data_IF_135269904408
#
_entry.id   IF_135269904408
#
_cell.length_a   1.000
_cell.length_b   1.000
_cell.length_c   1.000
_cell.angle_alpha   90.00
_cell.angle_beta   90.00
_cell.angle_gamma   90.00
#
_symmetry.space_group_name_H-M   'P 1'
#
loop_
_entity.id
_entity.type
_entity.pdbx_description
1 polymer ?
#
# COMPACT_ATOMS: atom_id res chain seq x y z
N UNK A 1 11.32 -23.31 -49.02
CA UNK A 1 10.71 -22.93 -47.87
C UNK A 1 10.61 -24.09 -47.03
N UNK A 2 10.90 -24.12 -45.73
CA UNK A 2 11.65 -24.30 -44.67
C UNK A 2 11.38 -26.15 -44.58
N UNK A 3 12.60 -26.66 -44.14
CA UNK A 3 12.59 -27.76 -43.42
C UNK A 3 13.20 -28.25 -42.48
N UNK A 4 12.29 -27.26 -41.40
CA UNK A 4 12.52 -27.50 -39.85
C UNK A 4 11.32 -27.61 -39.54
N UNK A 5 10.88 -28.96 -38.93
CA UNK A 5 9.54 -29.51 -38.31
C UNK A 5 9.51 -28.01 -36.91
N UNK A 6 8.04 -27.76 -36.94
CA UNK A 6 7.43 -27.29 -36.06
C UNK A 6 8.52 -25.84 -36.07
N UNK A 7 8.85 -25.23 -36.89
CA UNK A 7 9.55 -23.93 -36.58
C UNK A 7 9.35 -22.98 -35.77
N UNK A 8 7.73 -22.60 -36.11
CA UNK A 8 7.05 -21.68 -35.01
C UNK A 8 6.88 -22.14 -34.12
N UNK A 9 6.64 -22.84 -33.46
CA UNK A 9 6.61 -23.82 -32.17
C UNK A 9 7.61 -23.61 -31.02
N UNK A 10 9.25 -23.60 -31.91
CA UNK A 10 10.01 -23.93 -31.49
C UNK A 10 10.69 -22.33 -31.33
N UNK A 11 10.59 -21.24 -32.35
CA UNK A 11 10.45 -19.86 -32.12
C UNK A 11 10.05 -19.42 -31.11
N UNK A 12 8.45 -19.77 -30.82
CA UNK A 12 7.57 -19.40 -29.63
C UNK A 12 8.38 -19.97 -28.21
N UNK A 13 8.65 -20.84 -27.93
CA UNK A 13 9.47 -21.94 -27.24
C UNK A 13 10.84 -21.04 -26.84
N UNK A 14 11.53 -20.64 -27.68
CA UNK A 14 12.65 -20.14 -27.44
C UNK A 14 12.53 -18.82 -27.01
N UNK A 15 11.89 -17.94 -27.56
CA UNK A 15 10.84 -16.28 -27.16
C UNK A 15 10.67 -16.34 -25.39
N UNK A 16 9.57 -17.56 -25.31
CA UNK A 16 9.39 -18.19 -23.65
C UNK A 16 9.92 -18.45 -23.06
N UNK A 17 11.59 -19.38 -23.35
CA UNK A 17 12.71 -19.46 -22.48
C UNK A 17 13.27 -17.97 -21.84
N UNK A 18 13.36 -16.99 -23.50
CA UNK A 18 14.12 -15.95 -23.31
C UNK A 18 13.51 -14.60 -22.13
N UNK A 19 12.26 -14.22 -22.27
CA UNK A 19 11.47 -13.70 -21.12
C UNK A 19 11.35 -13.96 -20.23
N UNK A 20 11.48 -15.62 -19.86
CA UNK A 20 11.05 -16.40 -18.77
C UNK A 20 11.34 -15.44 -17.14
N UNK A 21 12.87 -15.45 -17.61
CA UNK A 21 13.46 -14.79 -15.69
C UNK A 21 12.91 -13.56 -15.69
N UNK A 22 13.10 -12.65 -16.70
CA UNK A 22 12.42 -11.36 -16.77
C UNK A 22 10.67 -11.50 -16.03
N UNK A 23 9.77 -11.95 -16.42
CA UNK A 23 8.45 -12.16 -15.84
C UNK A 23 8.49 -12.76 -14.73
N UNK A 24 9.20 -13.90 -14.26
CA UNK A 24 9.50 -13.83 -12.51
C UNK A 24 10.01 -13.02 -12.09
N UNK A 25 10.71 -12.21 -12.31
CA UNK A 25 11.58 -11.25 -11.48
C UNK A 25 10.64 -10.26 -11.07
N UNK A 26 10.07 -9.68 -12.58
CA UNK A 26 8.74 -9.08 -12.21
C UNK A 26 7.51 -9.13 -11.31
N UNK A 27 7.24 -10.36 -11.12
CA UNK A 27 6.38 -10.93 -10.62
C UNK A 27 6.61 -10.58 -9.30
N UNK A 28 8.16 -11.85 -8.61
CA UNK A 28 8.20 -11.52 -7.59
C UNK A 28 8.45 -9.62 -6.83
N UNK A 29 8.86 -9.14 -7.37
CA UNK A 29 8.68 -7.43 -7.21
C UNK A 29 7.82 -6.96 -6.93
N UNK A 30 6.38 -7.12 -7.83
CA UNK A 30 5.59 -7.36 -7.07
C UNK A 30 4.82 -7.76 -6.50
N UNK A 31 5.20 -8.88 -5.64
CA UNK A 31 5.01 -9.89 -4.58
C UNK A 31 5.56 -9.47 -3.53
N UNK A 32 6.66 -8.59 -3.34
CA UNK A 32 7.62 -8.08 -2.64
C UNK A 32 6.74 -6.72 -1.85
N UNK A 33 6.59 -6.01 -2.97
CA UNK A 33 5.56 -4.43 -2.84
C UNK A 33 4.29 -4.43 -1.90
N UNK A 34 3.60 -5.77 -2.33
CA UNK A 34 2.17 -6.19 -1.71
C UNK A 34 2.48 -6.61 -0.73
N UNK A 35 4.05 -7.19 -0.04
CA UNK A 35 3.97 -8.37 1.40
C UNK A 35 4.64 -6.26 1.95
N UNK A 36 4.98 -5.69 1.68
CA UNK A 36 5.85 -4.25 2.55
C UNK A 36 4.22 -3.71 2.70
N UNK A 37 4.00 -3.56 1.47
CA UNK A 37 2.33 -2.86 1.59
C UNK A 37 1.33 -3.38 2.92
N UNK A 38 0.96 -4.49 3.05
CA UNK A 38 0.53 -5.22 3.97
C UNK A 38 1.03 -4.54 5.65
N UNK A 39 2.43 -4.55 5.49
CA UNK A 39 2.90 -4.25 6.89
C UNK A 39 2.67 -2.97 7.18
N UNK A 40 2.91 -2.07 6.51
CA UNK A 40 2.78 -0.14 6.31
C UNK A 40 2.33 -0.04 7.13
N UNK A 41 0.91 -0.11 7.14
CA UNK A 41 -0.80 0.21 7.73
C UNK A 41 -0.38 0.31 9.44
N UNK A 42 -0.01 -1.28 9.81
CA UNK A 42 -0.04 -1.78 10.83
C UNK A 42 1.11 -1.51 11.55
N UNK A 43 2.13 -1.37 11.07
CA UNK A 43 3.29 -0.93 11.62
C UNK A 43 3.81 1.25 11.96
N UNK A 44 3.20 1.21 10.93
CA UNK A 44 3.28 3.02 11.11
C UNK A 44 2.04 3.43 12.70
N UNK A 45 3.23 3.96 13.54
CA UNK A 45 2.69 4.70 14.55
C UNK A 45 1.85 5.74 14.59
N UNK A 46 1.88 6.82 13.52
CA UNK A 46 1.44 7.89 12.86
C UNK A 46 -0.14 7.23 12.42
N UNK A 47 0.34 6.64 11.98
CA UNK A 47 -1.19 6.09 11.10
C UNK A 47 -2.23 5.67 12.04
N UNK A 48 -1.78 4.79 12.91
CA UNK A 48 -2.41 4.24 13.73
C UNK A 48 -3.18 5.31 14.77
N UNK A 49 -2.41 6.36 15.30
CA UNK A 49 -2.33 7.51 15.74
C UNK A 49 -3.24 8.70 15.29
N UNK A 50 -3.91 8.72 13.78
CA UNK A 50 -4.29 9.24 12.81
C UNK A 50 -6.03 8.62 13.22
N UNK A 51 -5.67 7.23 13.08
CA UNK A 51 -7.11 6.58 13.04
C UNK A 51 -8.01 7.00 14.61
N UNK A 52 -7.20 6.80 15.51
CA UNK A 52 -7.44 6.83 16.90
C UNK A 52 -7.86 8.23 17.59
N UNK A 53 -7.57 9.49 16.60
CA UNK A 53 -7.71 10.46 16.97
C UNK A 53 -9.21 11.00 16.09
N UNK A 54 -9.47 10.12 14.85
CA UNK A 54 -10.62 9.94 14.10
C UNK A 54 -11.85 9.56 15.12
N UNK A 55 -11.29 8.19 15.10
CA UNK A 55 -12.05 7.57 15.80
C UNK A 55 -12.95 8.52 17.58
N UNK A 56 -11.94 9.17 17.87
CA UNK A 56 -12.08 10.06 19.10
C UNK A 56 -12.66 10.73 18.59
N UNK A 57 -12.52 11.53 17.62
CA UNK A 57 -13.27 12.74 17.37
C UNK A 57 -14.88 12.67 16.88
N UNK A 58 -14.95 12.05 16.41
CA UNK A 58 -16.04 11.09 15.98
C UNK A 58 -17.10 10.61 16.58
N UNK A 59 -16.70 10.09 17.83
CA UNK A 59 -17.43 9.98 19.20
C UNK A 59 -17.93 11.17 20.06
N UNK A 60 -17.32 12.54 19.40
CA UNK A 60 -17.35 13.50 20.59
C UNK A 60 -18.37 14.21 19.85
N UNK A 61 -18.33 13.96 18.59
CA UNK A 61 -18.89 14.65 17.62
C UNK A 61 -20.77 14.23 17.87
N UNK A 62 -20.65 12.63 18.01
CA UNK A 62 -21.61 11.81 17.77
C UNK A 62 -22.35 11.38 19.49
N UNK A 63 -21.81 12.43 20.43
CA UNK A 63 -22.66 11.94 21.50
C UNK A 63 -24.20 12.29 21.58
N UNK A 64 -24.61 11.23 22.29
CA UNK A 64 -25.83 11.29 22.24
C UNK A 64 -26.77 10.56 21.51
N UNK A 65 -26.01 10.29 19.72
CA UNK A 65 -26.75 9.40 18.88
C UNK A 65 -26.08 8.06 18.88
N UNK A 66 -27.07 7.05 18.09
CA UNK A 66 -26.49 5.62 17.88
C UNK A 66 -24.94 5.45 17.55
N UNK A 67 -24.46 6.48 16.99
CA UNK A 67 -23.30 6.43 16.05
C UNK A 67 -21.99 7.02 17.02
N UNK A 68 -22.45 7.43 18.44
CA UNK A 68 -21.33 7.59 19.95
C UNK A 68 -21.17 6.67 20.26
N UNK A 69 -19.74 6.54 21.29
CA UNK A 69 -19.25 5.69 21.40
C UNK A 69 -18.83 4.24 20.92
N UNK A 70 -18.75 4.59 19.85
CA UNK A 70 -17.92 3.55 18.34
C UNK A 70 -16.69 3.07 19.04
N UNK A 71 -16.44 1.43 18.99
CA UNK A 71 -14.81 1.13 19.81
C UNK A 71 -14.34 0.91 18.02
N UNK A 72 -14.61 1.07 16.90
CA UNK A 72 -14.02 1.39 15.62
C UNK A 72 -14.98 1.73 14.88
N UNK A 73 -14.54 1.98 13.02
CA UNK A 73 -14.98 2.48 12.25
C UNK A 73 -14.32 1.72 11.06
N UNK A 74 -15.46 1.87 9.86
CA UNK A 74 -14.75 1.44 8.39
C UNK A 74 -13.80 2.31 7.74
N UNK A 75 -12.35 2.18 7.58
CA UNK A 75 -11.93 2.87 6.57
C UNK A 75 -12.36 3.91 5.21
N UNK A 76 -13.36 3.57 5.41
CA UNK A 76 -13.95 4.46 4.50
C UNK A 76 -14.54 5.66 4.93
N UNK A 77 -14.67 5.63 6.20
CA UNK A 77 -14.85 6.86 6.66
C UNK A 77 -13.73 8.13 6.83
N UNK A 78 -12.43 7.53 6.44
CA UNK A 78 -11.52 8.58 6.33
C UNK A 78 -11.49 9.29 5.28
N UNK A 79 -12.56 8.73 4.03
CA UNK A 79 -12.95 9.85 2.42
C UNK A 79 -13.70 10.68 3.49
N UNK A 80 -14.67 11.14 4.28
CA UNK A 80 -15.49 11.36 4.33
C UNK A 80 -15.06 12.62 5.13
N UNK A 81 -14.23 12.63 5.84
CA UNK A 81 -13.90 13.64 6.54
C UNK A 81 -13.49 15.17 6.02
N UNK A 82 -13.35 15.23 5.01
CA UNK A 82 -13.39 16.38 4.13
C UNK A 82 -14.16 16.88 3.87
N UNK A 83 -15.16 16.37 3.71
CA UNK A 83 -16.78 16.80 3.32
C UNK A 83 -17.23 17.04 4.39
N UNK A 84 -17.28 16.92 5.51
CA UNK A 84 -17.47 17.81 7.12
C UNK A 84 -16.62 19.01 7.40
N UNK A 85 -17.72 19.99 6.62
CA UNK A 85 -17.33 21.33 6.91
C UNK A 85 -17.73 22.05 8.72
N UNK A 86 -17.09 23.05 8.71
CA UNK A 86 -17.54 23.72 10.05
C UNK A 86 -18.66 24.63 9.90
N UNK A 87 -18.60 25.34 10.41
CA UNK A 87 -20.17 27.37 10.17
C UNK A 87 -18.62 27.81 9.59
N UNK A 88 -17.51 27.80 9.67
CA UNK A 88 -16.83 28.88 8.19
C UNK A 88 -17.13 28.24 6.71
N UNK A 89 -17.76 27.23 6.68
CA UNK A 89 -17.15 26.50 5.20
C UNK A 89 -16.24 25.90 4.45
N UNK A 90 -15.54 26.57 5.46
CA UNK A 90 -13.94 26.36 5.01
C UNK A 90 -13.05 25.31 5.42
N UNK A 91 -13.06 24.74 6.95
CA UNK A 91 -12.37 23.86 8.10
C UNK A 91 -13.09 22.80 7.66
N UNK A 92 -12.22 21.49 7.14
CA UNK A 92 -12.92 20.37 7.47
C UNK A 92 -12.45 19.84 8.60
N UNK A 93 -13.43 18.68 9.08
CA UNK A 93 -13.25 17.72 10.12
C UNK A 93 -11.25 17.18 9.95
N UNK A 94 -11.44 16.76 8.73
CA UNK A 94 -9.78 16.66 8.06
C UNK A 94 -8.81 17.71 8.98
N UNK A 95 -8.94 18.73 8.42
CA UNK A 95 -8.23 20.08 9.15
C UNK A 95 -8.13 19.91 11.00
N UNK A 96 -9.31 19.74 11.31
CA UNK A 96 -9.17 19.69 12.32
C UNK A 96 -8.04 18.21 13.63
N UNK A 97 -8.57 17.08 12.46
CA UNK A 97 -8.01 16.08 13.01
C UNK A 97 -6.27 15.94 12.79
N UNK A 98 -5.92 16.48 11.70
CA UNK A 98 -4.54 16.70 10.97
C UNK A 98 -4.18 17.78 12.21
N UNK A 99 -4.22 19.02 12.45
CA UNK A 99 -3.75 20.43 13.00
C UNK A 99 -3.44 19.38 14.92
N UNK A 100 -4.62 18.63 15.28
CA UNK A 100 -4.42 18.09 16.89
C UNK A 100 -3.32 17.16 16.62
N UNK A 101 -3.72 15.98 15.26
CA UNK A 101 -2.00 15.17 15.33
C UNK A 101 -0.81 15.94 15.40
N UNK A 102 -0.52 17.39 14.55
CA UNK A 102 0.69 18.07 14.65
C UNK A 102 0.71 18.62 15.63
N UNK A 103 0.71 19.12 16.08
CA UNK A 103 0.26 19.56 17.80
C UNK A 103 0.90 18.42 18.89
N UNK A 104 0.26 17.07 18.84
CA UNK A 104 0.46 16.56 20.02
C UNK A 104 1.82 15.48 19.46
N UNK A 105 2.56 15.46 18.18
CA UNK A 105 3.21 15.07 17.53
C UNK A 105 4.38 16.10 17.59
N UNK A 106 4.30 17.06 17.41
CA UNK A 106 5.33 18.25 17.38
C UNK A 106 5.71 18.28 19.00
N UNK A 107 4.67 18.38 19.59
CA UNK A 107 4.90 18.30 21.38
C UNK A 107 6.04 16.59 21.98
N UNK A 108 5.91 15.73 21.36
CA UNK A 108 6.51 14.49 21.76
C UNK A 108 7.92 14.62 21.09
N UNK A 109 7.61 15.01 19.68
CA UNK A 109 9.27 15.11 19.20
C UNK A 109 10.14 16.16 19.95
N UNK A 110 9.78 16.89 20.14
CA UNK A 110 10.43 18.13 21.29
C UNK A 110 10.73 17.37 22.36
N UNK A 111 9.88 16.83 23.14
CA UNK A 111 10.40 16.34 24.45
C UNK A 111 11.34 15.13 23.83
N UNK A 112 11.05 14.46 23.21
CA UNK A 112 12.37 13.41 22.89
C UNK A 112 13.73 13.86 22.41
N UNK A 113 13.54 14.98 21.90
CA UNK A 113 14.56 15.49 20.64
C UNK A 113 15.60 16.53 22.36
N UNK A 114 14.50 17.67 22.50
CA UNK A 114 14.89 18.83 23.74
C UNK A 114 15.33 18.54 24.84
N UNK A 115 14.71 16.93 25.54
CA UNK A 115 15.29 16.30 26.45
C UNK A 115 16.58 15.63 26.38
N UNK A 116 17.20 16.00 25.23
CA UNK A 116 18.74 15.23 25.25
C UNK A 116 19.58 16.23 24.60
N UNK A 117 19.54 17.37 23.83
CA UNK A 117 20.31 18.35 23.37
C UNK A 117 20.84 19.38 24.43
N UNK A 118 19.72 20.09 25.17
CA UNK A 118 19.63 20.92 25.85
C UNK A 118 19.18 21.67 26.83
N UNK A 119 19.19 22.17 28.15
CA UNK A 119 18.43 23.23 28.47
C UNK A 119 19.19 24.66 28.66
N UNK A 120 19.55 24.66 27.30
CA UNK A 120 21.04 25.93 27.27
C UNK A 120 20.03 27.13 26.49
N UNK A 121 19.05 26.87 25.72
CA UNK A 121 18.43 28.43 25.39
C UNK A 121 17.10 29.13 26.61
N UNK A 122 17.43 29.57 27.47
CA UNK A 122 16.48 29.88 27.86
C UNK A 122 15.48 31.18 27.51
N UNK A 123 15.63 31.70 26.30
CA UNK A 123 14.86 33.03 26.07
C UNK A 123 14.13 32.88 24.54
N UNK A 124 13.83 31.58 24.24
CA UNK A 124 12.51 31.68 23.04
C UNK A 124 11.01 32.13 24.06
N UNK A 125 10.17 32.72 23.03
CA UNK A 125 8.96 33.30 23.77
C UNK A 125 7.93 32.01 23.73
N UNK A 126 6.74 31.88 24.46
CA UNK A 126 5.54 30.74 24.35
C UNK A 126 5.53 30.61 22.87
N UNK A 127 5.44 31.54 22.56
CA UNK A 127 4.70 31.64 20.52
C UNK A 127 5.78 31.13 19.99
N UNK A 128 7.20 31.49 19.77
CA UNK A 128 8.02 31.15 19.22
C UNK A 128 8.53 29.39 19.40
N UNK A 129 8.45 28.94 20.47
CA UNK A 129 8.15 27.25 21.15
C UNK A 129 6.99 26.89 20.40
N UNK A 130 5.39 26.88 20.18
CA UNK A 130 4.48 26.42 19.70
C UNK A 130 4.58 26.62 17.98
N UNK A 131 4.96 27.56 17.58
CA UNK A 131 5.15 27.10 16.28
C UNK A 131 5.98 26.10 15.89
N UNK A 132 7.41 26.34 16.64
CA UNK A 132 8.78 25.04 16.52
C UNK A 132 8.11 23.91 16.78
N UNK A 133 7.12 23.53 17.61
CA UNK A 133 6.44 22.35 17.87
C UNK A 133 5.53 22.03 16.51
N UNK A 134 4.91 23.07 15.79
CA UNK A 134 4.17 22.73 15.12
C UNK A 134 4.33 22.53 13.77
N UNK A 135 5.56 23.05 13.65
CA UNK A 135 6.29 22.88 12.41
C UNK A 135 6.90 21.26 12.91
N UNK A 136 7.43 21.05 13.39
CA UNK A 136 8.34 19.95 13.65
C UNK A 136 7.10 18.30 13.53
N UNK A 137 6.15 19.13 14.32
CA UNK A 137 4.43 17.89 14.11
C UNK A 137 4.46 17.77 12.48
N UNK A 138 4.43 18.91 11.93
CA UNK A 138 3.74 18.88 10.29
C UNK A 138 5.03 18.52 9.59
N UNK A 139 6.07 18.71 10.00
CA UNK A 139 7.11 17.87 8.84
C UNK A 139 6.93 16.33 9.21
N UNK A 140 6.69 15.58 10.32
CA UNK A 140 6.21 13.95 10.58
C UNK A 140 5.26 14.13 9.76
N UNK A 141 3.84 14.50 10.22
CA UNK A 141 2.89 14.16 9.42
C UNK A 141 2.56 14.52 8.08
N UNK A 142 3.42 15.09 7.37
CA UNK A 142 3.73 15.51 5.93
C UNK A 142 4.45 14.26 5.52
N UNK A 143 5.50 13.33 6.23
CA UNK A 143 6.29 12.44 5.95
C UNK A 143 5.35 10.86 5.96
N UNK A 144 4.20 11.29 5.94
CA UNK A 144 3.62 9.74 6.09
C UNK A 144 3.00 9.54 5.06
N UNK A 145 2.74 9.89 3.84
CA UNK A 145 2.99 10.02 3.01
C UNK A 145 4.03 8.95 1.85
N UNK A 146 5.35 9.06 2.97
CA UNK A 146 6.69 8.51 2.43
C UNK A 146 6.62 7.78 3.31
N UNK A 147 6.14 7.16 4.58
CA UNK A 147 6.21 5.78 5.43
C UNK A 147 5.20 4.93 4.58
N UNK A 148 4.27 5.40 4.26
CA UNK A 148 3.29 3.65 3.39
C UNK A 148 3.26 4.29 2.01
N UNK A 149 4.40 4.30 1.50
CA UNK A 149 4.85 4.46 0.29
C UNK A 149 4.82 3.13 -0.47
N UNK A 150 4.41 1.74 -0.16
CA UNK A 150 4.14 1.10 -0.68
C UNK A 150 2.86 0.55 -1.22
N UNK A 151 2.28 1.28 -0.35
CA UNK A 151 0.48 1.16 -0.10
C UNK A 151 0.03 1.90 -1.52
N UNK A 152 0.71 3.18 -1.27
CA UNK A 152 0.27 3.85 -2.54
C UNK A 152 0.64 3.48 -4.22
N UNK A 153 1.48 2.58 -4.25
CA UNK A 153 2.05 1.89 -5.33
C UNK A 153 0.88 0.82 -5.72
N UNK A 154 0.82 -0.07 -4.48
CA UNK A 154 -0.05 -1.18 -4.88
C UNK A 154 -1.67 -0.72 -4.73
N UNK A 155 -1.69 0.05 -4.49
CA UNK A 155 -3.21 0.79 -4.91
C UNK A 155 -3.63 1.10 -6.22
N UNK A 156 -2.53 0.77 -6.81
CA UNK A 156 -2.72 0.84 -8.98
C UNK A 156 -2.58 -0.49 -9.58
N UNK A 157 -2.26 -1.40 -8.83
CA UNK A 157 -1.82 -2.88 -9.11
C UNK A 157 -3.10 -3.23 -9.62
N UNK A 158 -2.84 -4.12 -10.95
CA UNK A 158 -4.45 -4.71 -11.35
C UNK A 158 -4.15 -6.37 -10.57
N UNK A 159 -4.60 -6.66 -9.44
CA UNK A 159 -4.73 -7.59 -8.87
C UNK A 159 -4.88 -9.42 -9.67
N UNK A 160 -6.04 -9.09 -10.38
CA UNK A 160 -6.67 -10.29 -11.20
C UNK A 160 -5.43 -10.20 -12.78
N UNK A 161 -4.74 -9.30 -12.95
CA UNK A 161 -3.40 -9.41 -14.29
C UNK A 161 -2.90 -10.21 -13.40
N UNK A 162 -2.28 -9.83 -12.22
CA UNK A 162 -0.97 -10.85 -11.41
C UNK A 162 -1.09 -11.76 -11.34
N UNK A 163 -2.24 -12.09 -10.98
CA UNK A 163 -2.38 -13.71 -10.31
C UNK A 163 -2.62 -14.42 -11.63
N UNK A 164 -3.31 -13.33 -12.76
CA UNK A 164 -3.33 -14.51 -14.05
C UNK A 164 -1.92 -14.58 -14.82
N UNK A 165 -0.70 -13.40 -14.42
CA UNK A 165 0.23 -13.61 -15.19
C UNK A 165 1.12 -15.17 -14.60
N UNK A 166 1.08 -15.25 -13.59
CA UNK A 166 1.75 -16.99 -12.75
C UNK A 166 0.48 -17.82 -13.49
N UNK A 167 -0.66 -17.88 -13.46
CA UNK A 167 -0.84 -19.13 -14.69
C UNK A 167 -0.67 -19.14 -15.62
N UNK A 168 0.32 -17.66 -16.59
CA UNK A 168 -0.08 -18.10 -18.01
C UNK A 168 1.41 -18.83 -18.20
N UNK A 169 2.28 -18.09 -17.10
CA UNK A 169 4.07 -18.98 -16.97
C UNK A 169 3.59 -20.32 -16.22
N UNK A 170 2.64 -20.61 -16.09
CA UNK A 170 2.26 -22.04 -15.80
C UNK A 170 2.10 -22.55 -16.73
N UNK A 171 1.13 -21.95 -17.43
CA UNK A 171 0.72 -23.07 -19.06
C UNK A 171 1.57 -23.00 -20.25
N UNK A 172 1.91 -21.74 -20.20
CA UNK A 172 3.61 -21.62 -21.25
C UNK A 172 4.46 -22.80 -20.73
N UNK A 173 4.77 -23.03 -19.73
CA UNK A 173 5.61 -23.78 -19.12
C UNK A 173 4.97 -25.68 -19.94
N UNK A 174 3.83 -25.83 -19.63
CA UNK A 174 2.90 -27.17 -20.10
C UNK A 174 3.51 -26.77 -21.53
N UNK A 175 2.89 -25.84 -22.16
CA UNK A 175 3.01 -25.73 -23.61
C UNK A 175 4.48 -26.23 -23.97
N UNK A 176 5.45 -25.72 -23.38
CA UNK A 176 6.43 -26.29 -23.85
C UNK A 176 6.94 -27.86 -23.63
N UNK A 177 6.42 -28.22 -22.62
CA UNK A 177 6.62 -29.55 -22.50
C UNK A 177 6.16 -30.59 -23.31
N UNK A 178 4.83 -30.22 -23.52
CA UNK A 178 3.86 -30.67 -24.94
C UNK A 178 4.23 -30.92 -26.17
N UNK A 179 5.55 -29.80 -26.24
CA UNK A 179 6.08 -29.70 -27.22
C UNK A 179 7.74 -30.60 -27.30
N UNK A 180 7.78 -30.56 -26.68
CA UNK A 180 9.22 -31.48 -26.34
C UNK A 180 8.92 -33.12 -26.31
N UNK A 181 7.71 -33.56 -26.08
CA UNK A 181 6.91 -34.45 -26.09
C UNK A 181 6.99 -35.05 -27.31
N UNK A 182 5.95 -33.73 -28.09
CA UNK A 182 5.94 -34.25 -29.22
C UNK A 182 7.49 -34.30 -30.36
N UNK A 183 8.09 -33.52 -30.37
CA UNK A 183 9.85 -33.52 -30.70
C UNK A 183 10.77 -34.69 -30.70
N UNK A 184 10.48 -35.09 -29.37
CA UNK A 184 10.86 -36.30 -29.11
C UNK A 184 10.46 -37.60 -30.21
N UNK A 185 9.51 -37.63 -30.58
CA UNK A 185 9.17 -38.65 -31.91
C UNK A 185 10.11 -38.72 -32.81
N UNK A 186 10.43 -37.33 -33.16
CA UNK A 186 11.17 -36.91 -34.68
C UNK A 186 12.26 -37.80 -34.76
N UNK A 187 12.87 -38.23 -34.28
CA UNK A 187 14.07 -38.99 -33.99
C UNK A 187 15.55 -38.33 -34.57
N UNK A 188 15.27 -37.06 -35.17
CA UNK A 188 16.39 -36.10 -35.66
C UNK A 188 17.29 -35.10 -35.02
N UNK A 189 18.72 -35.26 -35.50
CA UNK A 189 20.29 -34.84 -34.40
C UNK A 189 19.09 -33.03 -33.41
N UNK A 190 18.71 -32.37 -34.65
CA UNK A 190 18.54 -31.32 -34.34
C UNK A 190 17.12 -30.97 -33.46
N UNK A 191 16.58 -32.01 -33.64
CA UNK A 191 15.01 -32.31 -32.74
C UNK A 191 15.68 -32.68 -31.40
N UNK A 192 16.94 -33.63 -31.47
CA UNK A 192 17.51 -34.00 -30.14
C UNK A 192 18.10 -32.80 -29.34
N UNK A 193 18.96 -31.86 -30.01
CA UNK A 193 19.79 -30.56 -29.52
C UNK A 193 18.33 -29.73 -28.85
N UNK A 194 17.30 -29.63 -29.64
CA UNK A 194 16.38 -28.76 -29.06
C UNK A 194 15.48 -29.27 -27.81
N UNK A 195 15.35 -30.09 -27.16
CA UNK A 195 14.62 -31.33 -26.73
C UNK A 195 15.52 -31.37 -25.52
N UNK A 196 17.22 -31.60 -25.90
CA UNK A 196 18.16 -31.29 -24.48
C UNK A 196 17.78 -30.08 -23.66
N UNK A 197 18.03 -29.45 -24.57
CA UNK A 197 18.22 -27.60 -24.20
C UNK A 197 17.07 -27.18 -23.32
N UNK A 198 15.94 -27.67 -24.28
CA UNK A 198 14.54 -27.24 -23.41
C UNK A 198 13.91 -27.99 -21.94
N UNK A 199 14.20 -28.52 -22.01
CA UNK A 199 14.26 -30.15 -20.90
C UNK A 199 14.94 -29.20 -19.75
N UNK A 200 16.46 -29.10 -19.74
CA UNK A 200 17.04 -28.41 -19.05
C UNK A 200 16.16 -27.05 -18.20
N UNK A 201 15.58 -25.85 -19.37
CA UNK A 201 15.13 -25.09 -19.11
C UNK A 201 13.40 -24.93 -18.29
N UNK A 202 12.78 -26.16 -18.69
CA UNK A 202 11.79 -26.63 -18.20
C UNK A 202 11.82 -27.17 -16.57
N UNK A 203 12.83 -28.39 -16.46
CA UNK A 203 13.02 -28.32 -15.44
C UNK A 203 13.38 -27.23 -14.39
N UNK A 204 14.61 -26.15 -14.54
CA UNK A 204 14.92 -25.21 -14.18
C UNK A 204 13.60 -24.55 -13.76
N UNK A 205 12.64 -23.82 -14.83
CA UNK A 205 11.42 -23.02 -14.68
C UNK A 205 10.38 -23.49 -13.90
N UNK A 206 9.77 -24.92 -14.11
CA UNK A 206 9.19 -25.41 -12.88
C UNK A 206 9.51 -25.70 -11.53
N UNK A 207 10.67 -25.32 -10.84
CA UNK A 207 11.15 -25.15 -9.67
C UNK A 207 10.81 -23.43 -9.34
N UNK A 208 11.41 -22.45 -10.48
CA UNK A 208 11.07 -21.15 -10.10
C UNK A 208 9.35 -21.00 -10.33
N UNK A 209 8.47 -21.64 -10.71
CA UNK A 209 7.32 -21.40 -10.64
C UNK A 209 6.51 -22.05 -9.63
N UNK A 210 7.14 -23.00 -9.04
CA UNK A 210 6.29 -23.25 -7.57
C UNK A 210 6.78 -22.56 -6.45
N UNK A 211 8.34 -21.86 -6.24
CA UNK A 211 8.39 -20.86 -5.49
C UNK A 211 7.47 -19.51 -5.78
N UNK A 212 7.69 -19.46 -6.88
CA UNK A 212 6.60 -17.91 -7.59
C UNK A 212 4.87 -18.29 -6.95
N UNK A 213 4.51 -19.86 -7.02
CA UNK A 213 3.64 -19.69 -6.50
C UNK A 213 2.91 -19.53 -4.97
N UNK A 214 4.42 -20.07 -4.46
CA UNK A 214 4.69 -20.26 -3.12
C UNK A 214 4.35 -18.90 -2.67
N UNK A 215 5.13 -17.60 -3.19
CA UNK A 215 5.08 -16.36 -2.67
C UNK A 215 3.84 -15.80 -3.18
N UNK A 216 3.24 -16.01 -4.09
CA UNK A 216 1.68 -15.59 -4.16
C UNK A 216 0.76 -15.60 -3.72
N UNK A 217 0.72 -17.45 -2.98
CA UNK A 217 0.11 -17.89 -1.88
C UNK A 217 -0.02 -16.96 -0.81
N UNK A 218 1.23 -16.89 -0.36
CA UNK A 218 1.64 -16.45 0.74
C UNK A 218 1.08 -14.36 0.95
N UNK A 219 1.58 -13.62 0.06
CA UNK A 219 0.72 -12.36 -0.13
C UNK A 219 -0.25 -12.38 -0.63
N UNK A 220 -1.30 -13.16 -0.75
CA UNK A 220 -2.59 -13.26 -1.05
C UNK A 220 -3.43 -13.68 0.29
N UNK A 221 -2.66 -14.23 1.06
CA UNK A 221 -3.08 -14.70 2.65
C UNK A 221 -2.84 -13.00 3.30
N UNK A 222 -1.50 -12.57 2.99
CA UNK A 222 -1.52 -11.25 3.74
C UNK A 222 -1.97 -10.49 3.42
N UNK A 223 -2.80 -10.01 2.70
CA UNK A 223 -3.60 -9.07 1.56
C UNK A 223 -5.03 -9.29 1.78
N UNK A 224 -5.84 -10.50 2.38
CA UNK A 224 -7.08 -10.97 2.88
C UNK A 224 -6.94 -10.75 4.45
N UNK A 225 -5.67 -10.77 5.50
CA UNK A 225 -5.55 -10.51 6.70
C UNK A 225 -5.34 -9.19 6.61
N UNK A 226 -5.26 -8.54 6.17
CA UNK A 226 -5.08 -6.66 6.18
C UNK A 226 -6.23 -5.81 6.07
N UNK A 227 -7.14 -6.42 5.04
CA UNK A 227 -8.31 -6.09 5.05
C UNK A 227 -9.29 -6.40 5.80
N UNK A 228 -8.88 -7.85 6.00
CA UNK A 228 -10.07 -8.54 7.41
C UNK A 228 -9.93 -7.35 8.93
N UNK A 229 -8.47 -7.03 8.81
CA UNK A 229 -8.13 -6.48 9.97
C UNK A 229 -8.36 -4.63 10.55
N UNK A 230 -8.81 -4.46 8.81
CA UNK A 230 -9.74 -2.99 9.02
C UNK A 230 -10.70 -3.07 8.37
N UNK A 231 -11.64 -3.58 7.52
CA UNK A 231 -12.93 -3.92 7.08
C UNK A 231 -13.52 -4.81 8.17
N UNK A 232 -13.22 -5.56 8.63
CA UNK A 232 -14.02 -6.49 9.17
C UNK A 232 -14.27 -7.96 8.68
N UNK A 233 -14.81 -8.79 9.51
CA UNK A 233 -15.37 -10.00 8.22
C UNK A 233 -15.70 -9.85 6.76
N UNK A 234 -14.71 -9.72 6.22
CA UNK A 234 -15.41 -9.55 4.60
C UNK A 234 -16.36 -10.42 3.82
N UNK A 235 -17.65 -10.55 3.95
CA UNK A 235 -18.60 -11.29 3.76
C UNK A 235 -18.33 -11.71 1.94
N UNK A 236 -18.65 -12.51 1.36
CA UNK A 236 -18.00 -12.59 -0.42
C UNK A 236 -18.04 -11.59 -1.32
N UNK A 237 -18.86 -10.71 -0.54
CA UNK A 237 -19.20 -9.36 -1.37
C UNK A 237 -18.33 -8.33 -1.79
N UNK A 238 -17.29 -8.80 -1.09
CA UNK A 238 -15.89 -7.54 -1.45
C UNK A 238 -14.92 -7.98 -2.39
N UNK A 239 -15.49 -7.03 -3.55
CA UNK A 239 -15.09 -7.57 -5.35
C UNK A 239 -13.52 -7.31 -5.69
N UNK A 240 -12.84 -5.94 -4.55
CA UNK A 240 -11.72 -5.68 -4.92
C UNK A 240 -10.65 -6.12 -3.43
N UNK A 241 -9.75 -7.31 -3.24
CA UNK A 241 -8.91 -7.57 -2.16
C UNK A 241 -8.07 -6.27 -2.04
N UNK A 242 -7.82 -5.36 -2.93
CA UNK A 242 -6.69 -4.35 -2.83
C UNK A 242 -7.39 -2.86 -2.44
N UNK A 243 -8.80 -2.78 -1.99
CA UNK A 243 -9.54 -1.44 -1.78
C UNK A 243 -8.60 -1.05 -0.83
N UNK A 244 -8.73 -1.72 0.37
CA UNK A 244 -7.97 -1.21 1.70
C UNK A 244 -6.79 -0.45 1.11
N UNK A 245 -5.78 -0.68 0.19
CA UNK A 245 -4.58 0.08 -0.15
C UNK A 245 -5.34 1.61 -0.73
N UNK A 246 -6.52 1.37 -1.49
CA UNK A 246 -6.57 2.61 -2.59
C UNK A 246 -7.76 3.61 -1.30
N UNK A 247 -7.86 2.95 -0.90
CA UNK A 247 -8.63 4.08 0.66
C UNK A 247 -7.55 4.40 1.28
N UNK A 248 -6.32 3.54 1.51
CA UNK A 248 -5.54 4.87 2.54
C UNK A 248 -4.55 5.43 1.97
N UNK A 249 -3.95 5.02 0.19
CA UNK A 249 -3.83 5.98 -0.64
C UNK A 249 -4.47 7.27 -0.94
N UNK A 250 -5.40 7.26 -0.86
CA UNK A 250 -6.41 8.54 -1.53
C UNK A 250 -6.46 9.69 0.17
N UNK A 251 -6.65 8.91 1.31
CA UNK A 251 -6.54 9.38 1.93
C UNK A 251 -5.44 10.17 3.07
N UNK A 252 -4.08 9.75 2.25
CA UNK A 252 -2.70 10.19 2.10
C UNK A 252 -2.41 11.22 1.30
N UNK A 253 -3.55 11.34 0.22
CA UNK A 253 -4.04 12.31 -0.49
C UNK A 253 -4.27 13.58 -0.34
N UNK A 254 -5.27 13.07 0.60
CA UNK A 254 -6.56 14.59 0.90
C UNK A 254 -5.61 14.89 2.46
N UNK A 255 -4.71 13.84 2.96
CA UNK A 255 -3.79 14.60 4.18
C UNK A 255 -2.89 15.52 3.76
N UNK A 256 -1.76 15.01 2.88
CA UNK A 256 -1.08 16.02 2.28
C UNK A 256 -1.40 17.34 1.31
N UNK A 257 -2.67 17.48 1.10
CA UNK A 257 -3.19 18.83 0.84
C UNK A 257 -3.29 19.09 1.60
N UNK A 258 -4.20 18.98 3.22
CA UNK A 258 -3.92 19.79 4.00
C UNK A 258 -3.44 19.96 4.74
N UNK A 259 -1.81 19.55 4.66
CA UNK A 259 -0.47 19.76 5.32
C UNK A 259 -0.06 20.68 4.76
N UNK A 260 -0.47 21.07 3.45
CA UNK A 260 0.20 21.79 2.13
C UNK A 260 -0.92 23.18 2.78
N UNK A 261 -2.19 23.28 2.81
CA UNK A 261 -2.95 24.51 3.23
C UNK A 261 -2.63 24.84 4.83
N UNK A 262 -2.08 24.04 5.45
CA UNK A 262 -2.09 24.35 7.20
C UNK A 262 -0.21 24.71 7.20
N UNK A 263 0.62 24.32 6.21
CA UNK A 263 2.03 25.31 6.18
C UNK A 263 1.43 26.30 5.58
N UNK A 264 0.57 26.90 5.04
CA UNK A 264 0.47 28.30 4.41
C UNK A 264 -0.20 29.25 5.16
N UNK A 265 -0.81 28.74 5.70
CA UNK A 265 -1.71 29.15 6.36
C UNK A 265 -0.96 29.46 8.44
N UNK A 266 -1.06 30.87 8.79
CA UNK A 266 -0.81 31.67 9.76
C UNK A 266 -1.72 31.29 10.56
N UNK A 267 -2.92 30.26 11.13
CA UNK A 267 -4.03 29.84 11.78
C UNK A 267 -4.07 30.10 13.32
N UNK A 268 -5.04 31.37 13.62
CA UNK A 268 -5.36 31.73 14.78
C UNK A 268 -6.08 31.25 15.90
N UNK A 269 -5.61 30.92 17.08
CA UNK A 269 -6.13 29.90 17.91
C UNK A 269 -7.81 29.93 17.93
N UNK A 270 -8.06 28.93 18.17
CA UNK A 270 -9.50 28.88 18.71
C UNK A 270 -9.45 28.23 20.26
N UNK A 271 -9.71 28.78 21.36
CA UNK A 271 -9.89 27.91 22.38
C UNK A 271 -10.49 26.74 22.70
N UNK A 272 -11.69 26.26 21.88
CA UNK A 272 -12.31 25.58 21.62
C UNK A 272 -12.39 24.63 20.32
N UNK A 273 -11.49 23.88 19.81
CA UNK A 273 -11.06 23.85 18.41
C UNK A 273 -12.18 22.68 17.67
N UNK A 274 -13.27 22.68 18.24
CA UNK A 274 -14.64 21.78 17.75
C UNK A 274 -16.08 23.13 17.73
N UNK A 275 -15.73 24.51 18.04
CA UNK A 275 -16.42 25.24 18.26
C UNK A 275 -16.95 25.72 16.87
N UNK A 276 -15.97 25.44 15.79
CA UNK A 276 -16.62 25.49 14.03
C UNK A 276 -17.51 24.25 14.14
N UNK A 277 -17.41 23.28 14.60
CA UNK A 277 -18.28 22.10 14.22
C UNK A 277 -19.80 21.95 15.65
N UNK A 278 -20.54 22.80 15.75
CA UNK A 278 -21.48 23.54 16.64
C UNK A 278 -22.42 24.06 16.32
#
# INVERSE_FOLDING_TARGET
MLSIPFAFQRAEAMLYRETFEDEVVHLRNSFSMLEEACKEPRSSRLFLKLLEAVLKTGNRMNVGTIRGGAQAFKLDALLKLADVKGTDGKTTLLHFVVQEIIRSEGIRVADSIMGRINQKNKNRTPEEKEEDYRLMGLDLVSGLSTELYNVKKTAAIDLDVLVSSVSNLSEGMAKIRGLIITEKLCMDEKSMKFVTAMNCFVSYGEKKLKELQGDEAKVMSHVKEITEYFHGDVSKEEVNPLRIFVIVRDFLGMLDHVCKELRSSKTPRSPNPLAPFR
#
